data_IF_975585145523
#
_entry.id   IF_975585145523
#
_cell.length_a   1.000
_cell.length_b   1.000
_cell.length_c   1.000
_cell.angle_alpha   90.00
_cell.angle_beta   90.00
_cell.angle_gamma   90.00
#
_symmetry.space_group_name_H-M   'P 1'
#
loop_
_entity.id
_entity.type
_entity.pdbx_description
1 polymer ?
#
# COMPACT_ATOMS: atom_id res chain seq x y z
N UNK A 1 -36.26 -12.37 -22.60
CA UNK A 1 -36.01 -11.85 -21.25
C UNK A 1 -35.35 -10.72 -20.68
N UNK A 2 -36.42 -10.08 -20.55
CA UNK A 2 -36.33 -7.88 -19.95
C UNK A 2 -35.56 -8.62 -18.80
N UNK A 3 -33.88 -8.17 -18.65
CA UNK A 3 -33.01 -7.71 -17.17
C UNK A 3 -33.95 -6.38 -16.38
N UNK A 4 -34.72 -6.39 -16.05
CA UNK A 4 -35.19 -5.53 -15.04
C UNK A 4 -33.63 -5.11 -14.05
N UNK A 5 -32.89 -4.14 -14.21
CA UNK A 5 -31.89 -3.78 -14.04
C UNK A 5 -32.49 -3.00 -12.87
N UNK A 6 -32.83 -3.66 -11.73
CA UNK A 6 -32.98 -3.13 -10.25
C UNK A 6 -31.98 -2.12 -10.20
N UNK A 7 -32.36 -0.73 -9.96
CA UNK A 7 -31.66 0.42 -9.43
C UNK A 7 -31.21 -0.04 -8.15
N UNK A 8 -30.10 -0.49 -7.93
CA UNK A 8 -29.84 -0.43 -6.37
C UNK A 8 -29.09 0.99 -6.11
N UNK A 9 -29.22 1.32 -4.67
CA UNK A 9 -29.12 2.49 -4.14
C UNK A 9 -27.80 1.91 -3.42
N UNK A 10 -26.73 2.66 -3.17
CA UNK A 10 -25.27 2.81 -2.80
C UNK A 10 -25.69 2.81 -0.93
N UNK A 11 -25.26 1.63 -0.18
CA UNK A 11 -26.08 1.49 1.73
C UNK A 11 -24.84 2.22 2.05
N UNK A 12 -23.67 2.24 1.81
CA UNK A 12 -22.37 2.95 2.22
C UNK A 12 -20.92 2.74 1.59
N UNK A 13 -20.20 3.20 1.92
CA UNK A 13 -18.46 2.78 2.23
C UNK A 13 -17.34 2.17 2.57
N UNK A 14 -16.90 1.34 2.31
CA UNK A 14 -15.83 0.64 3.45
C UNK A 14 -14.41 0.88 2.86
N UNK A 15 -14.01 1.82 3.53
CA UNK A 15 -12.51 2.24 3.13
C UNK A 15 -11.72 1.14 3.21
N UNK A 16 -10.56 0.34 2.80
CA UNK A 16 -9.58 -0.46 2.80
C UNK A 16 -8.52 -0.08 2.33
N UNK A 17 -7.15 -0.60 2.63
CA UNK A 17 -5.79 -0.54 1.88
C UNK A 17 -5.81 -1.69 0.95
N UNK A 18 -5.39 -1.46 0.09
CA UNK A 18 -5.65 -2.51 -0.95
C UNK A 18 -4.23 -3.32 -1.10
N UNK A 19 -4.60 -4.42 -0.60
CA UNK A 19 -3.79 -6.02 -0.77
C UNK A 19 -2.60 -6.06 -2.14
N UNK A 20 -1.50 -6.77 -1.53
CA UNK A 20 -1.10 -6.83 -3.09
C UNK A 20 -1.83 -8.07 -4.10
N UNK A 21 -2.55 -8.71 -3.64
CA UNK A 21 -3.59 -9.97 -4.10
C UNK A 21 -4.49 -9.08 -4.78
N UNK A 22 -5.34 -8.30 -3.92
CA UNK A 22 -6.37 -7.34 -4.55
C UNK A 22 -6.10 -6.60 -5.93
N UNK A 23 -4.80 -5.94 -5.69
CA UNK A 23 -4.05 -5.53 -6.67
C UNK A 23 -3.73 -6.22 -8.26
N UNK A 24 -3.03 -7.21 -8.15
CA UNK A 24 -3.12 -8.42 -8.77
C UNK A 24 -4.45 -8.77 -9.87
N UNK A 25 -5.37 -8.79 -9.10
CA UNK A 25 -6.60 -9.36 -9.44
C UNK A 25 -7.24 -8.41 -9.86
N UNK A 26 -7.44 -7.09 -9.68
CA UNK A 26 -8.08 -6.07 -10.25
C UNK A 26 -7.06 -5.74 -11.54
N UNK A 27 -5.78 -5.83 -11.58
CA UNK A 27 -5.08 -5.57 -12.69
C UNK A 27 -4.91 -6.77 -14.05
N UNK A 28 -5.62 -5.96 -14.89
CA UNK A 28 -6.41 -6.68 -16.54
C UNK A 28 -4.48 -7.01 -17.05
N UNK A 29 -3.48 -6.44 -17.05
CA UNK A 29 -2.25 -6.48 -17.48
C UNK A 29 -1.34 -5.53 -16.27
N UNK A 30 0.13 -6.44 -16.78
CA UNK A 30 1.05 -5.82 -15.89
C UNK A 30 2.13 -5.38 -17.16
N UNK A 31 2.59 -4.24 -16.59
CA UNK A 31 3.35 -2.90 -17.04
C UNK A 31 5.29 -3.76 -16.70
N UNK A 32 4.97 -3.55 -18.23
CA UNK A 32 6.47 -4.21 -17.77
C UNK A 32 7.65 -3.01 -18.78
N UNK A 33 6.94 -2.40 -19.93
CA UNK A 33 7.54 -1.21 -20.70
C UNK A 33 7.54 0.19 -20.72
N UNK A 34 8.34 1.02 -20.10
CA UNK A 34 8.48 2.22 -19.86
C UNK A 34 7.62 2.81 -21.17
N UNK A 35 8.27 2.88 -22.19
CA UNK A 35 7.69 3.39 -24.01
C UNK A 35 6.18 3.61 -23.43
N UNK A 36 5.60 4.39 -24.56
CA UNK A 36 4.44 4.63 -24.90
C UNK A 36 3.44 4.30 -25.77
N UNK A 37 4.06 5.15 -26.96
CA UNK A 37 4.15 4.61 -28.35
C UNK A 37 5.40 4.40 -29.23
N UNK A 38 5.13 3.74 -30.21
CA UNK A 38 6.12 2.79 -30.84
C UNK A 38 6.67 4.31 -31.99
N UNK A 39 7.79 3.91 -33.27
CA UNK A 39 7.98 4.44 -34.03
C UNK A 39 6.73 4.93 -35.26
N UNK A 40 5.46 4.02 -34.96
CA UNK A 40 4.40 4.16 -36.18
C UNK A 40 3.34 5.07 -35.24
N UNK A 41 3.70 5.39 -33.94
CA UNK A 41 2.46 6.03 -33.29
C UNK A 41 1.40 5.24 -32.79
N UNK A 42 1.61 3.85 -32.84
CA UNK A 42 0.56 2.75 -31.93
C UNK A 42 1.80 2.80 -30.51
N UNK A 43 0.14 2.45 -29.43
CA UNK A 43 0.25 1.71 -28.32
C UNK A 43 1.03 0.65 -28.14
N UNK A 44 2.37 0.90 -27.23
CA UNK A 44 3.27 -0.33 -27.23
C UNK A 44 2.33 -1.39 -26.12
N UNK A 45 2.64 -2.81 -26.40
CA UNK A 45 2.25 -3.42 -25.31
C UNK A 45 2.70 -4.25 -24.38
N UNK A 46 1.80 -3.72 -23.32
CA UNK A 46 2.45 -4.06 -21.78
C UNK A 46 3.24 -2.77 -21.43
N UNK A 47 2.89 -1.50 -22.15
CA UNK A 47 3.72 -0.50 -21.95
C UNK A 47 2.19 0.32 -21.28
N UNK A 48 3.04 1.79 -20.81
CA UNK A 48 1.44 2.20 -20.46
C UNK A 48 0.30 3.03 -20.77
N UNK A 49 0.20 3.04 -22.12
CA UNK A 49 -0.66 3.12 -23.32
C UNK A 49 -1.45 2.07 -23.78
N UNK A 50 -1.31 0.84 -22.67
CA UNK A 50 -1.49 -0.51 -23.55
C UNK A 50 -3.47 -0.30 -23.28
N UNK A 51 -3.61 -1.16 -24.69
CA UNK A 51 -5.15 -0.88 -25.25
C UNK A 51 -6.05 -1.94 -24.01
N UNK A 52 -5.59 -2.41 -23.47
CA UNK A 52 -6.52 -2.96 -22.25
C UNK A 52 -6.83 -2.23 -21.02
N UNK A 53 -5.93 -1.13 -20.83
CA UNK A 53 -6.12 -0.23 -19.67
C UNK A 53 -6.93 1.51 -20.09
N UNK A 54 -7.66 0.76 -21.38
CA UNK A 54 -8.99 2.02 -22.17
C UNK A 54 -8.32 2.23 -23.35
N UNK A 55 -9.64 3.06 -23.88
CA UNK A 55 -8.92 3.65 -25.16
C UNK A 55 -9.22 5.44 -24.57
N UNK A 56 -8.52 6.27 -25.70
CA UNK A 56 -9.05 7.83 -25.30
C UNK A 56 -9.50 7.91 -27.24
N UNK A 57 -8.73 7.41 -28.15
CA UNK A 57 -8.75 8.20 -29.06
C UNK A 57 -10.48 7.03 -30.16
N UNK A 58 -11.28 8.36 -30.43
CA UNK A 58 -12.54 8.14 -31.15
C UNK A 58 -12.84 7.05 -32.01
N UNK A 59 -13.51 6.11 -32.23
CA UNK A 59 -13.71 4.79 -32.76
C UNK A 59 -12.72 3.85 -32.46
N UNK A 60 -11.60 3.60 -31.57
CA UNK A 60 -11.02 2.87 -31.00
C UNK A 60 -11.52 1.80 -29.48
N UNK A 61 -11.42 0.58 -29.96
CA UNK A 61 -12.28 -0.04 -29.38
C UNK A 61 -10.82 -1.22 -27.92
N UNK A 62 -11.99 -0.50 -26.80
CA UNK A 62 -10.74 -1.19 -25.59
C UNK A 62 -10.81 -2.59 -25.57
N UNK A 63 -9.42 -2.63 -25.66
CA UNK A 63 -8.46 -4.49 -25.47
C UNK A 63 -9.64 -5.35 -24.85
N UNK A 64 -10.41 -4.44 -23.60
CA UNK A 64 -10.18 -5.52 -21.88
C UNK A 64 -12.31 -5.55 -22.04
N UNK A 65 -13.10 -4.28 -22.56
CA UNK A 65 -14.20 -4.17 -22.35
C UNK A 65 -14.54 -4.13 -23.63
N UNK A 66 -13.99 -3.89 -24.73
CA UNK A 66 -14.76 -3.98 -26.04
C UNK A 66 -15.45 -2.26 -26.51
N UNK A 67 -15.34 -1.70 -25.30
CA UNK A 67 -16.21 -0.23 -25.78
C UNK A 67 -15.48 0.37 -26.38
N UNK A 68 -16.58 1.97 -26.95
CA UNK A 68 -15.26 3.14 -27.28
C UNK A 68 -15.31 4.13 -25.97
N UNK A 69 -14.45 5.33 -26.13
CA UNK A 69 -13.80 5.95 -25.57
C UNK A 69 -14.92 6.51 -24.36
N UNK A 70 -15.88 6.74 -24.96
CA UNK A 70 -16.84 7.37 -24.29
C UNK A 70 -17.50 6.45 -23.33
N UNK A 71 -17.53 5.06 -23.84
CA UNK A 71 -18.33 3.50 -22.37
C UNK A 71 -17.38 3.19 -22.10
N UNK A 72 -16.20 3.47 -21.70
CA UNK A 72 -15.02 2.87 -21.31
C UNK A 72 -14.70 2.97 -20.01
N UNK A 73 -14.97 2.76 -19.25
CA UNK A 73 -14.69 3.28 -17.65
C UNK A 73 -13.13 3.34 -17.62
N UNK A 74 -12.38 2.65 -18.07
CA UNK A 74 -10.75 2.13 -17.74
C UNK A 74 -10.83 0.78 -16.97
N UNK A 75 -9.54 0.42 -17.33
CA UNK A 75 -9.10 -0.47 -16.51
C UNK A 75 -7.51 -0.49 -15.93
N UNK A 76 -7.58 -0.59 -14.94
CA UNK A 76 -5.94 -0.74 -13.71
C UNK A 76 -4.99 -1.78 -14.35
N UNK A 77 -3.71 -1.53 -14.71
CA UNK A 77 -2.92 -2.28 -14.58
C UNK A 77 -2.23 -2.34 -13.38
N UNK A 78 -0.93 -3.00 -13.48
CA UNK A 78 -0.23 -3.13 -12.49
C UNK A 78 1.21 -3.08 -12.54
N UNK A 79 2.33 -2.57 -11.78
CA UNK A 79 3.74 -2.97 -11.67
C UNK A 79 4.26 -3.75 -10.37
N UNK A 80 5.13 -4.81 -11.09
CA UNK A 80 5.37 -5.49 -9.97
C UNK A 80 6.80 -4.85 -9.47
N UNK A 81 6.85 -4.51 -8.63
CA UNK A 81 8.23 -3.94 -8.15
C UNK A 81 9.05 -4.80 -7.80
N UNK A 82 10.78 -4.45 -7.58
CA UNK A 82 12.02 -5.49 -8.01
C UNK A 82 12.38 -5.41 -6.58
N UNK A 83 12.08 -4.37 -6.07
CA UNK A 83 12.31 -4.28 -4.12
C UNK A 83 10.92 -3.76 -3.85
N UNK A 84 10.60 -3.98 -2.72
CA UNK A 84 10.02 -3.55 -1.30
C UNK A 84 9.93 -1.85 -0.95
N UNK A 85 8.61 -1.28 -1.24
CA UNK A 85 8.70 0.27 -1.19
C UNK A 85 7.82 0.71 -0.30
N UNK A 86 8.89 1.43 1.01
CA UNK A 86 7.43 2.44 2.01
C UNK A 86 6.30 3.12 1.35
N UNK A 87 5.34 2.91 2.04
CA UNK A 87 4.36 3.90 1.23
C UNK A 87 4.08 4.98 2.13
N UNK A 88 4.92 6.18 1.51
CA UNK A 88 4.86 7.92 2.29
C UNK A 88 3.90 7.84 3.38
N UNK A 89 2.44 7.76 3.46
CA UNK A 89 1.58 8.17 3.77
C UNK A 89 1.50 7.23 4.86
N UNK A 90 2.16 6.40 5.20
CA UNK A 90 1.98 5.29 6.50
C UNK A 90 3.21 5.12 7.57
N UNK A 91 4.02 5.90 6.81
CA UNK A 91 5.31 5.88 7.35
C UNK A 91 5.66 5.97 9.03
N UNK A 92 4.40 6.75 9.20
CA UNK A 92 4.38 7.25 10.82
C UNK A 92 3.61 6.00 11.97
N UNK A 93 2.91 5.24 10.90
CA UNK A 93 2.28 3.70 11.75
C UNK A 93 3.46 3.13 11.45
N UNK A 94 3.79 2.95 10.51
CA UNK A 94 5.20 1.70 10.24
C UNK A 94 6.09 1.99 11.56
N UNK A 95 6.21 3.45 11.75
CA UNK A 95 7.21 3.64 12.87
C UNK A 95 6.61 3.58 14.43
N UNK A 96 5.18 3.70 14.40
CA UNK A 96 4.93 3.78 15.59
C UNK A 96 4.61 1.90 15.91
N UNK A 97 4.55 0.89 14.90
CA UNK A 97 4.05 -0.38 14.99
C UNK A 97 5.59 -0.96 15.53
N UNK A 98 6.49 -0.77 14.65
CA UNK A 98 8.17 -1.35 14.84
C UNK A 98 8.57 -0.63 16.38
N UNK A 99 7.76 0.67 17.05
CA UNK A 99 8.26 1.15 18.21
C UNK A 99 7.50 0.03 19.19
N UNK A 100 6.49 -0.38 18.96
CA UNK A 100 5.07 -1.25 19.84
C UNK A 100 5.94 -2.48 20.15
N UNK A 101 5.67 -3.19 18.81
CA UNK A 101 5.80 -4.18 18.58
C UNK A 101 8.00 -4.93 19.20
N UNK A 102 7.79 -6.31 19.33
CA UNK A 102 8.97 -6.84 19.66
C UNK A 102 9.70 -7.92 18.60
N UNK A 103 10.86 -7.31 18.59
CA UNK A 103 11.72 -7.64 16.79
C UNK A 103 11.40 -9.15 16.65
N UNK A 104 11.36 -10.06 17.86
CA UNK A 104 11.70 -11.22 17.84
C UNK A 104 10.41 -12.11 18.09
N UNK A 105 9.41 -11.73 18.53
CA UNK A 105 8.51 -12.52 18.70
C UNK A 105 7.38 -11.66 18.07
N UNK A 106 7.40 -10.37 17.81
CA UNK A 106 6.14 -9.79 16.89
C UNK A 106 4.99 -9.46 17.59
N UNK A 107 5.00 -9.81 19.12
CA UNK A 107 3.75 -9.49 19.72
C UNK A 107 4.31 -7.92 20.49
N UNK A 108 3.04 -7.36 21.03
CA UNK A 108 3.13 -6.10 21.84
C UNK A 108 4.24 -6.11 22.99
N UNK A 109 4.90 -5.25 23.26
CA UNK A 109 5.89 -5.16 24.39
C UNK A 109 5.20 -4.82 25.62
N UNK A 110 3.70 -5.52 25.77
CA UNK A 110 3.05 -5.67 27.20
C UNK A 110 3.03 -6.52 27.63
N UNK A 111 2.48 -6.46 29.28
CA UNK A 111 2.32 -7.81 29.98
C UNK A 111 1.30 -8.47 29.09
N UNK A 112 1.02 -9.42 29.66
CA UNK A 112 -0.37 -10.53 29.61
C UNK A 112 -1.71 -9.71 30.40
N UNK A 113 -1.41 -9.19 31.60
CA UNK A 113 -2.03 -8.73 32.06
C UNK A 113 -2.82 -7.40 31.57
N UNK A 114 -1.79 -6.61 31.46
CA UNK A 114 -1.74 -5.07 30.80
C UNK A 114 -2.82 -5.56 29.42
N UNK A 115 -2.44 -6.41 28.83
CA UNK A 115 -3.38 -6.75 27.25
C UNK A 115 -4.86 -6.92 27.45
N UNK A 116 -4.76 -7.75 28.71
CA UNK A 116 -6.21 -8.45 28.87
C UNK A 116 -7.17 -7.22 29.44
N UNK A 117 -6.45 -6.10 30.62
CA UNK A 117 -7.46 -4.85 30.88
C UNK A 117 -7.46 -4.21 29.72
N UNK A 118 -6.15 -4.18 28.62
CA UNK A 118 -7.36 -3.20 27.39
C UNK A 118 -7.90 -4.04 26.93
N UNK A 119 -7.83 -5.19 26.37
CA UNK A 119 -9.25 -5.75 25.47
C UNK A 119 -10.41 -5.86 26.51
N UNK A 120 -10.54 -5.68 27.65
CA UNK A 120 -11.61 -5.56 28.74
C UNK A 120 -12.26 -4.12 28.31
N UNK A 121 -11.67 -3.23 28.68
CA UNK A 121 -12.02 -1.57 28.41
C UNK A 121 -12.43 -1.75 26.71
N UNK A 122 -11.92 -2.18 25.90
CA UNK A 122 -12.26 -1.75 24.50
C UNK A 122 -13.72 -2.38 24.40
N UNK A 123 -13.71 -3.86 24.89
CA UNK A 123 -15.22 -4.46 24.80
C UNK A 123 -16.25 -3.74 25.75
N UNK A 124 -16.46 -3.01 26.84
CA UNK A 124 -17.25 -2.52 27.55
C UNK A 124 -17.89 -1.24 26.99
N UNK A 125 -17.86 -0.92 25.36
CA UNK A 125 -18.55 -0.60 24.08
C UNK A 125 -19.61 0.89 24.86
N UNK A 126 -19.55 1.60 25.98
CA UNK A 126 -19.67 3.06 26.35
C UNK A 126 -19.84 4.16 25.14
N UNK A 127 -21.02 4.57 24.56
CA UNK A 127 -21.25 5.54 23.96
C UNK A 127 -19.79 6.95 23.73
N UNK A 128 -19.07 6.57 24.24
CA UNK A 128 -17.44 7.56 24.25
C UNK A 128 -16.58 6.67 23.31
N UNK A 129 -16.62 5.63 22.91
CA UNK A 129 -15.98 4.97 22.63
C UNK A 129 -14.68 5.60 21.72
N UNK A 130 -14.76 6.45 20.96
CA UNK A 130 -13.61 6.91 19.73
C UNK A 130 -12.92 7.63 20.54
N UNK A 131 -13.04 8.38 21.38
CA UNK A 131 -12.09 9.01 21.98
C UNK A 131 -11.85 8.30 23.21
N UNK A 132 -12.32 7.18 24.06
CA UNK A 132 -11.25 5.68 24.78
C UNK A 132 -10.35 5.34 23.77
N UNK A 133 -11.19 4.80 22.67
CA UNK A 133 -9.76 3.94 21.79
C UNK A 133 -8.87 4.50 21.25
N UNK A 134 -8.95 6.02 21.09
CA UNK A 134 -8.03 6.62 20.64
C UNK A 134 -6.47 6.76 22.36
N UNK A 135 -7.05 7.08 22.99
CA UNK A 135 -6.71 7.68 24.22
C UNK A 135 -5.94 6.28 24.41
N UNK A 136 -6.44 5.47 24.53
CA UNK A 136 -6.06 3.53 24.78
C UNK A 136 -4.78 3.19 24.18
N UNK A 137 -5.30 3.54 22.63
CA UNK A 137 -4.18 3.21 21.67
C UNK A 137 -2.92 4.11 22.01
N UNK A 138 -3.13 5.36 22.58
CA UNK A 138 -1.87 6.25 22.96
C UNK A 138 -0.98 5.92 24.22
N UNK A 139 -1.99 5.19 25.36
CA UNK A 139 -1.02 4.74 26.36
C UNK A 139 -0.32 3.66 26.46
N UNK A 140 -1.09 2.58 25.56
CA UNK A 140 -0.52 1.60 24.67
C UNK A 140 1.61 1.66 24.55
N UNK A 141 1.30 2.66 23.36
CA UNK A 141 2.21 3.27 22.35
C UNK A 141 3.26 3.49 24.14
N UNK A 142 2.90 4.60 24.60
CA UNK A 142 3.75 5.16 25.46
C UNK A 142 4.10 3.93 26.11
N UNK A 143 3.30 3.37 27.07
CA UNK A 143 4.46 1.75 27.79
C UNK A 143 5.37 1.48 27.29
N UNK A 144 5.05 0.86 25.95
CA UNK A 144 5.44 0.03 25.07
C UNK A 144 7.08 0.23 24.85
N UNK A 145 7.03 1.54 24.20
CA UNK A 145 8.47 2.31 23.92
C UNK A 145 9.21 2.48 25.15
N UNK A 146 8.73 2.42 26.35
CA UNK A 146 9.46 2.50 27.65
C UNK A 146 10.09 0.83 27.95
N UNK A 147 9.70 -0.22 27.31
CA UNK A 147 9.67 -1.51 27.44
C UNK A 147 11.30 -1.91 26.95
N UNK A 148 12.74 -1.77 27.60
CA UNK A 148 13.37 -2.68 26.54
C UNK A 148 13.30 -3.70 26.62
N UNK A 149 13.14 -4.86 27.60
CA UNK A 149 13.00 -6.23 27.81
C UNK A 149 11.79 -7.15 27.23
N UNK A 150 11.69 -7.62 26.09
CA UNK A 150 10.14 -7.84 26.06
C UNK A 150 9.87 -9.08 27.16
N UNK A 151 8.50 -8.87 27.59
CA UNK A 151 7.64 -9.69 28.45
C UNK A 151 7.72 -11.36 28.09
N UNK A 152 7.20 -11.15 26.51
CA UNK A 152 7.29 -13.00 26.10
C UNK A 152 8.13 -13.18 25.89
N UNK A 153 9.83 -12.65 25.14
CA UNK A 153 10.26 -14.01 24.73
C UNK A 153 11.71 -13.45 25.41
N UNK A 154 11.70 -12.34 26.26
CA UNK A 154 13.20 -11.67 27.20
C UNK A 154 13.95 -11.10 26.34
N UNK A 155 13.84 -10.89 24.87
CA UNK A 155 14.91 -10.67 24.34
C UNK A 155 15.14 -9.05 24.66
N UNK A 156 16.13 -8.57 24.77
CA UNK A 156 16.39 -6.94 24.41
C UNK A 156 16.29 -6.20 23.22
N UNK A 157 15.53 -5.35 23.33
CA UNK A 157 15.32 -4.31 22.02
C UNK A 157 16.05 -3.42 22.35
N UNK A 158 16.36 -3.15 20.65
CA UNK A 158 17.21 -2.21 20.29
C UNK A 158 16.34 -0.58 20.28
N UNK A 159 17.04 0.82 20.02
CA UNK A 159 16.89 1.64 20.00
C UNK A 159 16.55 2.00 18.51
N UNK A 160 15.49 2.51 18.48
CA UNK A 160 15.20 2.73 16.98
C UNK A 160 15.00 4.04 16.52
N UNK A 161 16.03 4.66 15.34
CA UNK A 161 16.10 5.36 15.04
C UNK A 161 15.51 5.65 13.37
N UNK A 162 14.34 7.04 13.37
CA UNK A 162 13.45 7.05 12.61
C UNK A 162 14.00 8.75 11.88
N UNK A 163 14.76 9.03 10.95
CA UNK A 163 14.96 9.43 9.90
C UNK A 163 13.78 10.01 9.08
N UNK A 164 13.06 11.10 8.52
CA UNK A 164 11.85 11.32 7.88
C UNK A 164 13.16 11.56 6.28
N UNK A 165 12.27 11.12 5.08
CA UNK A 165 11.36 10.56 5.02
C UNK A 165 10.97 9.25 5.27
N UNK A 166 11.85 8.19 4.91
CA UNK A 166 12.09 6.90 4.97
C UNK A 166 12.51 6.10 5.56
N UNK A 167 13.53 6.30 5.90
CA UNK A 167 14.65 5.53 6.57
C UNK A 167 14.81 5.31 8.27
N UNK A 168 14.71 4.14 8.24
CA UNK A 168 14.98 3.63 9.64
C UNK A 168 15.99 3.07 10.55
N UNK A 169 16.58 2.94 11.45
CA UNK A 169 18.34 2.63 11.91
C UNK A 169 17.88 2.53 13.31
N UNK A 170 18.27 0.87 13.32
CA UNK A 170 18.39 -0.15 14.77
C UNK A 170 19.47 0.30 15.07
N UNK A 171 19.79 1.32 16.48
CA UNK A 171 20.94 1.08 17.40
C UNK A 171 21.41 -0.07 18.10
N UNK A 172 22.09 -0.92 17.85
CA UNK A 172 22.56 -1.74 18.22
C UNK A 172 24.62 -1.46 18.93
N UNK A 173 24.41 -2.52 20.05
CA UNK A 173 25.88 -2.37 21.05
C UNK A 173 27.24 -2.22 19.94
N UNK A 174 27.07 -2.99 18.51
CA UNK A 174 27.83 -2.91 18.34
C UNK A 174 27.83 -1.57 16.72
N UNK A 175 26.80 -1.56 16.49
CA UNK A 175 26.93 -0.22 15.89
C UNK A 175 25.49 -0.12 15.01
N UNK A 176 25.39 0.80 13.90
CA UNK A 176 23.78 1.27 13.44
C UNK A 176 24.08 0.22 12.14
N UNK A 177 23.04 -0.47 12.49
CA UNK A 177 22.17 -1.49 11.23
C UNK A 177 20.52 -0.56 10.49
N UNK A 178 20.72 -0.44 9.02
CA UNK A 178 19.85 0.19 8.47
C UNK A 178 18.47 -0.94 8.16
N UNK A 179 17.50 -0.70 8.49
CA UNK A 179 16.51 -1.14 8.51
C UNK A 179 15.53 -1.08 6.73
N UNK A 180 15.83 -2.36 5.85
CA UNK A 180 15.46 -2.26 4.76
C UNK A 180 14.04 -2.60 4.71
N UNK A 181 12.83 -2.08 3.63
CA UNK A 181 11.53 -1.95 3.50
C UNK A 181 11.55 -3.35 3.92
N UNK A 182 11.82 -4.43 2.76
CA UNK A 182 11.50 -6.17 3.01
C UNK A 182 11.66 -6.55 4.75
N UNK A 183 12.73 -5.97 5.32
CA UNK A 183 12.31 -6.33 6.58
C UNK A 183 11.33 -5.89 7.91
N UNK A 184 11.60 -4.90 7.51
CA UNK A 184 10.04 -3.96 8.25
C UNK A 184 9.23 -4.85 7.73
N UNK A 185 8.67 -5.32 6.34
CA UNK A 185 7.37 -5.90 6.27
C UNK A 185 7.14 -7.22 6.95
N UNK A 186 8.39 -8.13 7.11
CA UNK A 186 8.48 -9.35 7.43
C UNK A 186 8.45 -9.21 9.17
N UNK A 187 8.41 -8.12 9.55
CA UNK A 187 8.36 -7.99 11.26
C UNK A 187 6.75 -7.55 11.14
N UNK A 188 6.08 -6.91 10.25
CA UNK A 188 4.93 -6.28 10.10
C UNK A 188 4.06 -7.49 10.29
N UNK A 189 4.11 -8.04 9.56
CA UNK A 189 3.31 -9.96 8.71
C UNK A 189 3.32 -10.43 9.83
N UNK A 190 4.25 -10.49 10.67
CA UNK A 190 4.37 -11.40 11.91
C UNK A 190 3.61 -10.91 13.08
N UNK A 191 3.21 -9.61 12.98
CA UNK A 191 2.24 -9.40 14.09
C UNK A 191 0.90 -9.89 14.47
N UNK A 192 0.03 -10.56 15.39
CA UNK A 192 -0.96 -11.33 15.59
C UNK A 192 -2.24 -10.31 15.41
N UNK A 193 -3.25 -11.02 14.88
CA UNK A 193 -4.47 -10.26 14.53
C UNK A 193 -5.27 -9.57 16.18
N UNK A 194 -5.16 -10.58 17.08
CA UNK A 194 -5.28 -9.76 18.29
C UNK A 194 -5.04 -8.57 18.59
N UNK A 195 -3.01 -8.13 18.44
CA UNK A 195 -2.39 -7.28 19.38
C UNK A 195 -2.78 -6.18 18.16
N UNK A 196 -2.96 -6.72 16.78
CA UNK A 196 -3.10 -5.25 15.52
C UNK A 196 -4.81 -4.50 16.28
N UNK A 197 -5.93 -5.17 16.68
CA UNK A 197 -7.04 -4.96 16.78
C UNK A 197 -7.16 -4.29 18.16
N UNK A 198 -6.27 -4.21 19.16
CA UNK A 198 -5.75 -3.50 20.51
C UNK A 198 -4.80 -1.95 19.74
N UNK A 199 -4.18 -2.13 18.95
CA UNK A 199 -3.35 -1.10 18.13
C UNK A 199 -4.52 0.03 16.93
N UNK A 200 -5.80 -0.53 16.82
CA UNK A 200 -6.63 0.24 16.25
C UNK A 200 -6.81 0.20 14.90
N UNK A 201 -6.13 -1.44 14.41
CA UNK A 201 -6.02 -1.87 13.06
C UNK A 201 -6.99 -2.91 12.99
N UNK A 202 -8.00 -2.87 11.53
CA UNK A 202 -8.75 -3.92 11.37
C UNK A 202 -8.38 -4.62 10.71
N UNK A 203 -7.44 -6.12 10.99
CA UNK A 203 -7.33 -6.95 10.35
C UNK A 203 -7.76 -7.80 8.79
N UNK A 204 -8.67 -7.27 8.24
CA UNK A 204 -9.54 -7.17 7.43
C UNK A 204 -8.99 -6.38 5.86
N UNK A 205 -9.21 -5.35 6.64
CA UNK A 205 -9.08 -4.07 5.66
C UNK A 205 -7.82 -3.15 5.85
N UNK A 206 -7.07 -3.57 7.03
CA UNK A 206 -6.01 -2.85 6.85
C UNK A 206 -5.00 -3.07 7.99
N UNK A 207 -4.41 -4.52 6.93
CA UNK A 207 -2.88 -4.92 7.51
C UNK A 207 -1.48 -3.97 7.07
N UNK A 208 -1.18 -3.86 8.63
CA UNK A 208 0.47 -2.85 8.20
C UNK A 208 1.25 -3.71 7.38
N UNK A 209 1.62 -4.82 6.76
CA UNK A 209 2.29 -4.95 5.63
C UNK A 209 1.87 -4.79 4.44
N UNK A 210 0.79 -4.29 4.32
CA UNK A 210 0.45 -3.84 3.15
C UNK A 210 0.56 -2.21 2.60
N UNK A 211 1.43 -1.64 4.19
CA UNK A 211 2.05 -0.37 3.80
C UNK A 211 3.39 -0.19 3.26
N UNK A 212 4.09 -1.40 3.20
CA UNK A 212 5.21 -1.82 2.59
C UNK A 212 4.92 -2.51 0.47
N UNK A 213 4.57 -1.50 -0.18
CA UNK A 213 4.31 -2.21 -1.37
C UNK A 213 5.21 -2.97 -2.14
N UNK A 214 4.61 -4.21 -2.31
CA UNK A 214 5.07 -4.44 -3.46
C UNK A 214 4.76 -4.57 -4.78
N UNK A 215 3.58 -4.38 -4.97
CA UNK A 215 2.99 -4.09 -6.13
C UNK A 215 2.35 -2.49 -6.14
N UNK A 216 2.59 -1.96 -7.61
CA UNK A 216 1.85 -0.39 -7.65
C UNK A 216 0.96 -0.89 -8.41
N UNK A 217 -0.43 -0.56 -8.55
CA UNK A 217 -1.67 0.07 -9.02
C UNK A 217 -1.15 0.96 -10.27
N UNK A 218 -1.26 0.77 -11.37
CA UNK A 218 -1.26 1.79 -12.66
C UNK A 218 -2.72 2.17 -12.64
N UNK A 219 -3.09 3.30 -12.66
CA UNK A 219 -4.35 3.83 -13.04
C UNK A 219 -4.76 4.02 -14.83
N UNK A 220 -6.51 3.84 -14.95
CA UNK A 220 -6.67 3.52 -16.11
C UNK A 220 -6.15 4.95 -17.25
N UNK A 221 -5.99 4.60 -18.67
CA UNK A 221 -5.38 5.80 -19.28
C UNK A 221 -6.88 6.95 -19.27
N UNK A 222 -7.91 6.76 -19.11
CA UNK A 222 -9.06 8.00 -18.49
C UNK A 222 -8.80 8.44 -17.35
N UNK A 223 -7.96 7.90 -16.59
CA UNK A 223 -7.42 9.52 -14.98
C UNK A 223 -6.17 9.90 -16.03
N UNK A 224 -5.54 9.39 -17.26
CA UNK A 224 -4.03 10.03 -17.23
C UNK A 224 -4.45 10.42 -18.87
N UNK A 225 -4.95 11.69 -19.37
CA UNK A 225 -5.65 11.79 -20.78
C UNK A 225 -4.02 12.65 -21.16
N UNK A 226 -3.79 12.42 -22.57
CA UNK A 226 -2.82 12.94 -23.45
C UNK A 226 -3.17 14.35 -23.99
N UNK A 227 -2.41 15.36 -23.84
CA UNK A 227 -2.76 16.17 -24.53
C UNK A 227 -2.38 16.39 -26.12
N UNK A 228 -3.27 16.40 -27.41
CA UNK A 228 -2.13 17.06 -28.81
C UNK A 228 -2.39 18.79 -28.47
N UNK A 229 -1.37 18.85 -28.64
CA UNK A 229 -1.12 19.99 -29.07
C UNK A 229 -1.24 20.85 -30.12
N UNK A 230 -1.27 22.28 -30.56
CA UNK A 230 -1.33 22.48 -31.96
C UNK A 230 -0.34 22.11 -32.89
N UNK A 231 0.63 21.93 -32.74
CA UNK A 231 1.90 21.36 -33.38
C UNK A 231 1.81 20.13 -33.38
N UNK A 232 0.55 19.64 -33.24
CA UNK A 232 0.26 17.96 -33.59
C UNK A 232 1.20 17.08 -32.83
N UNK A 233 2.13 17.34 -32.22
CA UNK A 233 3.25 16.86 -31.09
C UNK A 233 1.59 16.25 -29.72
N UNK A 234 1.97 15.10 -29.20
CA UNK A 234 1.24 14.32 -28.13
C UNK A 234 2.55 14.85 -27.01
N UNK A 235 1.65 15.75 -25.77
CA UNK A 235 1.88 15.73 -24.44
C UNK A 235 1.45 15.03 -23.78
N UNK A 236 1.94 14.17 -22.90
CA UNK A 236 1.77 12.90 -22.08
C UNK A 236 1.28 13.84 -20.83
N UNK A 237 0.57 12.64 -20.21
CA UNK A 237 0.37 13.25 -18.64
C UNK A 237 1.18 13.42 -17.61
N UNK A 238 1.12 14.04 -16.13
CA UNK A 238 2.29 14.08 -15.41
C UNK A 238 2.57 12.84 -14.96
N UNK A 239 1.22 12.27 -14.51
CA UNK A 239 1.28 10.83 -13.43
C UNK A 239 2.15 9.85 -14.85
N UNK A 240 1.51 9.38 -15.93
CA UNK A 240 2.33 9.35 -17.07
C UNK A 240 3.59 9.11 -16.54
N UNK A 241 4.28 10.45 -17.11
CA UNK A 241 5.68 10.59 -17.37
C UNK A 241 6.75 10.23 -16.00
N UNK A 242 5.50 10.31 -14.74
CA UNK A 242 6.00 9.66 -13.71
C UNK A 242 6.68 8.17 -13.43
N UNK A 243 5.51 7.64 -14.04
CA UNK A 243 5.19 6.26 -13.84
C UNK A 243 6.41 5.95 -14.77
N UNK A 244 6.69 6.53 -16.13
CA UNK A 244 7.50 5.90 -17.09
C UNK A 244 9.08 6.21 -16.29
N UNK A 245 9.18 6.79 -15.28
CA UNK A 245 10.32 6.96 -14.21
C UNK A 245 10.71 5.79 -13.75
N UNK A 246 9.63 5.48 -12.98
CA UNK A 246 9.45 4.46 -11.98
C UNK A 246 9.54 3.00 -12.74
N UNK A 247 9.40 2.61 -13.52
CA UNK A 247 9.39 1.46 -14.51
C UNK A 247 10.92 1.31 -14.70
N UNK A 248 11.06 2.30 -15.77
CA UNK A 248 12.56 2.61 -16.06
C UNK A 248 13.97 1.88 -14.56
N UNK A 249 13.35 2.66 -13.52
CA UNK A 249 14.15 2.03 -12.60
C UNK A 249 14.15 1.00 -11.85
N UNK A 250 13.34 0.43 -12.03
CA UNK A 250 12.54 -0.63 -11.43
C UNK A 250 13.04 -1.44 -12.33
N UNK A 251 13.01 -1.80 -13.97
CA UNK A 251 13.68 -2.63 -14.75
C UNK A 251 15.30 -3.06 -14.25
N UNK A 252 15.76 -1.91 -14.45
CA UNK A 252 17.36 -1.14 -14.11
C UNK A 252 17.58 -2.88 -12.59
N UNK A 253 17.39 -1.92 -11.69
CA UNK A 253 17.03 -2.91 -10.39
C UNK A 253 16.52 -4.61 -10.38
N UNK A 254 15.62 -4.65 -11.29
CA UNK A 254 15.49 -6.59 -11.84
C UNK A 254 16.83 -6.63 -12.57
N UNK A 255 17.47 -6.26 -13.40
CA UNK A 255 18.50 -6.81 -14.17
C UNK A 255 19.97 -6.59 -13.42
N UNK A 256 20.28 -5.65 -12.12
CA UNK A 256 20.99 -6.04 -11.51
C UNK A 256 21.04 -6.93 -10.46
N UNK A 257 20.31 -7.36 -10.46
CA UNK A 257 20.27 -9.18 -9.51
C UNK A 257 20.39 -9.65 -9.89
#
# INVERSE_FOLDING_TARGET
>A
MEVEDTLKILGGIRFSVLSPVEIRKFSVVEITAPETYDEDGMSVQGGLMDNRLGTLEPGQKCGTCGNTSANCPGHFGHIELAEAVLHIAFVDDIHKLLLVSCRSCSRIKLSNEDLDKYKELRDTKAAYAVITLENIKEEIIEKAKKVKICPHCQKEQYDLVFTKPTIFVEKTDIGENRLLPITIRERLMNIPNEDLVLLGYDPETARPEWFVLQVLPVPPVTVRPSIILETGIRSEDDLTHKLVDIIRVNQRLKESK
#
